data_IF_654362210993
#
_entry.id   IF_654362210993
#
_cell.length_a   1.000
_cell.length_b   1.000
_cell.length_c   1.000
_cell.angle_alpha   90.00
_cell.angle_beta   90.00
_cell.angle_gamma   90.00
#
_symmetry.space_group_name_H-M   'P 1'
#
loop_
_entity.id
_entity.type
_entity.pdbx_description
1 polymer ?
#
# COMPACT_ATOMS: atom_id res chain seq x y z
N UNK A 1 42.32 16.70 -42.35
CA UNK A 1 41.17 16.38 -42.06
C UNK A 1 41.53 15.61 -40.44
N UNK A 2 41.65 15.98 -39.21
CA UNK A 2 41.91 15.68 -38.06
C UNK A 2 40.55 16.14 -37.21
N UNK A 3 39.65 14.18 -36.59
CA UNK A 3 38.26 14.94 -36.19
C UNK A 3 37.88 13.81 -35.47
N UNK A 4 38.09 12.25 -36.31
CA UNK A 4 37.55 10.96 -35.91
C UNK A 4 38.39 10.63 -34.87
N UNK A 5 39.04 10.89 -34.74
CA UNK A 5 40.44 9.90 -33.42
C UNK A 5 39.48 10.33 -32.14
N UNK A 6 39.58 11.85 -32.06
CA UNK A 6 39.13 12.32 -30.71
C UNK A 6 37.61 12.18 -30.24
N UNK A 7 37.08 12.09 -31.02
CA UNK A 7 35.53 12.23 -30.54
C UNK A 7 35.15 10.33 -30.33
N UNK A 8 35.95 9.12 -30.51
CA UNK A 8 36.60 8.04 -30.27
C UNK A 8 36.54 8.08 -28.76
N UNK A 9 37.32 8.73 -28.66
CA UNK A 9 38.38 8.59 -27.39
C UNK A 9 37.57 9.48 -26.05
N UNK A 10 37.16 10.17 -26.52
CA UNK A 10 36.14 11.04 -25.39
C UNK A 10 34.25 10.31 -24.88
N UNK A 11 34.28 9.30 -26.63
CA UNK A 11 32.85 8.60 -25.88
C UNK A 11 33.57 7.59 -25.34
N UNK A 12 34.36 6.73 -25.52
CA UNK A 12 35.25 5.67 -24.63
C UNK A 12 35.16 5.89 -23.34
N UNK A 13 35.80 7.30 -23.19
CA UNK A 13 35.87 7.29 -21.34
C UNK A 13 34.71 7.90 -20.87
N UNK A 14 33.22 8.35 -21.34
CA UNK A 14 32.28 8.39 -20.89
C UNK A 14 31.26 7.70 -20.52
N UNK A 15 31.35 6.22 -21.60
CA UNK A 15 31.03 4.89 -21.34
C UNK A 15 31.82 4.36 -20.68
N UNK A 16 32.84 3.91 -20.02
CA UNK A 16 34.11 3.27 -18.86
C UNK A 16 32.93 4.12 -17.62
N UNK A 17 33.09 5.59 -17.50
CA UNK A 17 32.78 6.45 -16.51
C UNK A 17 31.26 6.26 -15.77
N UNK A 18 30.53 5.97 -17.02
CA UNK A 18 29.08 5.56 -16.81
C UNK A 18 29.39 3.89 -15.96
N UNK A 19 30.18 3.43 -16.56
CA UNK A 19 30.00 2.14 -16.26
C UNK A 19 30.33 1.85 -14.93
N UNK A 20 31.55 2.53 -14.47
CA UNK A 20 32.31 2.26 -13.37
C UNK A 20 31.35 3.03 -11.99
N UNK A 21 30.55 4.01 -12.31
CA UNK A 21 29.55 4.55 -11.54
C UNK A 21 27.78 3.68 -11.33
N UNK A 22 27.99 2.34 -12.77
CA UNK A 22 27.03 1.56 -12.38
C UNK A 22 27.03 0.15 -11.75
N UNK A 23 28.26 -0.07 -12.00
CA UNK A 23 28.56 -1.59 -10.80
C UNK A 23 28.24 -1.63 -9.63
N UNK A 24 28.32 -0.46 -8.80
CA UNK A 24 28.19 -0.24 -7.38
C UNK A 24 27.26 -0.84 -6.84
N UNK A 25 25.94 0.61 -8.02
CA UNK A 25 24.52 0.55 -7.84
C UNK A 25 23.76 -0.89 -7.92
N UNK A 26 24.02 -1.58 -8.94
CA UNK A 26 23.83 -2.89 -9.10
C UNK A 26 24.08 -4.36 -8.19
N UNK A 27 24.87 -3.87 -7.97
CA UNK A 27 25.46 -4.78 -6.27
C UNK A 27 24.39 -4.43 -5.05
N UNK A 28 24.13 -3.45 -5.11
CA UNK A 28 22.94 -3.17 -4.07
C UNK A 28 21.33 -3.29 -4.66
N UNK A 29 20.86 -3.70 -5.84
CA UNK A 29 20.05 -4.21 -6.73
C UNK A 29 20.08 -5.76 -6.12
N UNK A 30 21.02 -6.49 -6.28
CA UNK A 30 21.34 -7.71 -6.32
C UNK A 30 21.27 -7.86 -4.84
N UNK A 31 22.04 -7.35 -3.91
CA UNK A 31 21.76 -7.23 -2.04
C UNK A 31 20.43 -7.32 -1.88
N UNK A 32 19.42 -6.49 -2.39
CA UNK A 32 18.14 -6.25 -2.02
C UNK A 32 17.05 -7.60 -2.89
N UNK A 33 18.02 -8.19 -3.48
CA UNK A 33 16.89 -9.44 -3.97
C UNK A 33 17.64 -10.25 -3.20
N UNK A 34 18.85 -10.60 -2.62
CA UNK A 34 18.75 -11.69 -1.95
C UNK A 34 18.34 -11.59 -0.74
N UNK A 35 17.80 -10.10 0.18
CA UNK A 35 16.88 -9.79 1.17
C UNK A 35 16.05 -10.79 1.09
N UNK A 36 15.16 -10.11 0.25
CA UNK A 36 13.55 -10.25 -0.37
C UNK A 36 13.54 -11.91 -0.24
N UNK A 37 14.40 -12.58 -0.64
CA UNK A 37 14.89 -14.40 -0.96
C UNK A 37 14.53 -14.72 0.39
N UNK A 38 15.69 -13.78 1.05
CA UNK A 38 15.99 -14.54 2.67
C UNK A 38 14.36 -14.48 3.20
N UNK A 39 13.48 -13.48 3.64
CA UNK A 39 12.00 -12.72 4.27
C UNK A 39 11.57 -13.75 3.13
N UNK A 40 11.21 -14.35 2.38
CA UNK A 40 10.44 -14.91 1.29
C UNK A 40 10.80 -16.22 2.11
N UNK A 41 11.68 -17.19 2.26
CA UNK A 41 12.23 -17.90 2.60
C UNK A 41 11.96 -18.38 4.10
N UNK A 42 11.81 -17.35 5.11
CA UNK A 42 11.83 -17.21 6.36
C UNK A 42 10.61 -17.44 7.28
N UNK A 43 9.52 -17.00 6.09
CA UNK A 43 8.20 -16.64 6.65
C UNK A 43 6.78 -17.88 5.84
N UNK A 44 5.80 -17.95 6.40
CA UNK A 44 5.47 -18.94 5.87
C UNK A 44 4.43 -18.23 4.87
N UNK A 45 4.01 -19.54 3.77
CA UNK A 45 3.67 -19.15 2.20
C UNK A 45 2.13 -18.00 2.46
N UNK A 46 1.67 -18.62 3.38
CA UNK A 46 0.34 -17.32 3.60
C UNK A 46 0.51 -16.07 4.75
N UNK A 47 1.50 -15.67 4.90
CA UNK A 47 1.42 -14.68 5.65
C UNK A 47 1.57 -13.64 4.49
N UNK A 48 1.15 -12.35 5.33
CA UNK A 48 0.93 -11.07 4.54
C UNK A 48 2.17 -10.35 3.85
N UNK A 49 3.05 -10.47 4.97
CA UNK A 49 4.37 -10.04 4.31
C UNK A 49 5.02 -10.66 3.33
N UNK A 50 4.88 -11.86 3.32
CA UNK A 50 5.30 -12.83 2.34
C UNK A 50 5.06 -13.06 1.56
N UNK A 51 3.38 -12.89 1.00
CA UNK A 51 2.34 -12.38 -0.01
C UNK A 51 3.10 -11.19 -1.01
N UNK A 52 3.20 -10.34 -0.23
CA UNK A 52 3.96 -8.86 -0.86
C UNK A 52 5.11 -8.84 -1.33
N UNK A 53 6.18 -9.73 -0.36
CA UNK A 53 7.51 -10.09 -0.50
C UNK A 53 8.01 -10.74 -2.09
N UNK A 54 6.48 -12.04 -2.11
CA UNK A 54 7.21 -12.62 -3.42
C UNK A 54 6.93 -12.17 -4.48
N UNK A 55 5.83 -10.88 -4.47
CA UNK A 55 5.50 -10.58 -5.58
C UNK A 55 6.52 -9.18 -6.12
N UNK A 56 6.69 -8.26 -4.89
CA UNK A 56 8.04 -7.78 -4.94
C UNK A 56 9.38 -8.09 -5.68
N UNK A 57 9.89 -9.22 -5.52
CA UNK A 57 10.95 -9.74 -5.61
C UNK A 57 10.72 -10.06 -7.61
N UNK A 58 9.44 -10.36 -7.78
CA UNK A 58 9.45 -10.83 -8.90
C UNK A 58 9.34 -9.23 -9.97
N UNK A 59 8.83 -8.00 -9.53
CA UNK A 59 9.63 -6.89 -9.85
C UNK A 59 10.63 -6.50 -10.23
N UNK A 60 11.48 -6.66 -8.48
CA UNK A 60 12.83 -6.09 -8.67
C UNK A 60 14.08 -7.24 -9.74
N UNK A 61 13.37 -8.05 -9.22
CA UNK A 61 14.39 -9.26 -10.92
C UNK A 61 14.08 -9.01 -12.00
N UNK A 62 12.88 -8.42 -11.94
CA UNK A 62 12.48 -8.25 -13.69
C UNK A 62 13.50 -6.77 -14.27
N UNK A 63 13.44 -5.85 -13.12
CA UNK A 63 14.19 -4.15 -13.18
C UNK A 63 15.28 -4.67 -13.29
N UNK A 64 15.92 -5.64 -12.70
CA UNK A 64 17.38 -5.62 -12.21
C UNK A 64 17.89 -6.34 -13.22
N UNK A 65 16.87 -7.05 -14.55
CA UNK A 65 17.19 -7.89 -15.85
C UNK A 65 17.44 -6.74 -16.63
N UNK A 66 16.69 -5.90 -16.68
CA UNK A 66 16.25 -4.41 -17.41
C UNK A 66 17.66 -3.47 -17.50
N UNK A 67 17.91 -3.41 -16.17
CA UNK A 67 19.30 -2.73 -15.53
C UNK A 67 20.87 -3.13 -16.91
N UNK A 68 20.91 -4.12 -17.26
CA UNK A 68 21.56 -4.91 -17.59
C UNK A 68 21.41 -5.11 -19.00
N UNK A 69 20.68 -4.50 -19.74
CA UNK A 69 19.92 -4.11 -21.13
C UNK A 69 19.97 -3.12 -21.51
N UNK A 70 19.88 -2.67 -23.00
CA UNK A 70 19.41 -1.21 -23.22
C UNK A 70 18.10 -1.33 -23.33
N UNK A 71 17.97 -0.60 -22.13
CA UNK A 71 16.20 -0.27 -21.60
C UNK A 71 16.42 0.59 -21.08
N UNK A 72 16.60 1.28 -20.38
CA UNK A 72 16.78 2.97 -19.39
C UNK A 72 17.67 3.55 -20.00
N UNK A 73 17.16 4.91 -19.98
CA UNK A 73 18.43 6.05 -20.42
C UNK A 73 19.16 6.66 -19.66
N UNK A 74 19.11 6.16 -18.60
CA UNK A 74 20.00 6.27 -16.86
C UNK A 74 19.85 4.90 -16.32
N UNK A 75 20.79 3.83 -16.96
CA UNK A 75 20.15 2.50 -16.18
C UNK A 75 21.42 2.70 -14.64
N UNK A 76 22.14 3.84 -14.38
CA UNK A 76 22.53 3.76 -13.02
C UNK A 76 21.95 4.62 -12.07
N UNK A 77 21.09 5.99 -12.40
CA UNK A 77 20.27 6.15 -11.89
C UNK A 77 18.76 5.38 -11.30
N UNK A 78 18.36 4.75 -12.38
CA UNK A 78 17.13 3.90 -12.22
C UNK A 78 18.24 2.57 -11.11
N UNK A 79 19.22 2.25 -11.07
CA UNK A 79 19.68 1.35 -10.14
C UNK A 79 20.12 2.30 -8.81
N UNK A 80 20.21 3.31 -8.81
CA UNK A 80 20.40 4.06 -7.47
C UNK A 80 18.84 4.17 -6.81
N UNK A 81 17.66 4.47 -7.83
CA UNK A 81 16.03 4.84 -7.32
C UNK A 81 15.80 3.15 -6.66
N UNK A 82 16.43 2.13 -7.70
CA UNK A 82 15.88 0.77 -6.97
C UNK A 82 16.20 0.49 -6.14
N UNK A 83 17.37 0.02 -5.59
CA UNK A 83 18.18 0.04 -4.50
C UNK A 83 17.66 0.85 -3.70
N UNK A 84 17.45 2.67 -3.10
CA UNK A 84 16.59 2.94 -2.38
C UNK A 84 15.58 2.46 -2.14
N UNK A 85 14.76 2.20 -2.91
CA UNK A 85 13.22 2.35 -3.02
C UNK A 85 13.23 1.11 -2.33
N UNK A 86 13.51 -0.47 -2.75
CA UNK A 86 13.48 -1.35 -2.14
C UNK A 86 14.22 -1.44 -0.65
N UNK A 87 15.42 -0.40 -0.11
CA UNK A 87 15.96 0.35 0.81
C UNK A 87 14.74 0.41 1.98
N UNK A 88 14.14 0.78 1.64
CA UNK A 88 12.87 1.55 2.33
C UNK A 88 11.43 0.41 3.03
N UNK A 89 11.36 -0.33 2.00
CA UNK A 89 10.69 -1.56 2.60
C UNK A 89 11.33 -2.36 3.69
N UNK A 90 12.78 -2.94 3.26
CA UNK A 90 13.33 -3.41 4.08
C UNK A 90 14.04 -3.04 5.08
N UNK A 91 13.36 -1.68 5.28
CA UNK A 91 13.90 -0.89 6.26
C UNK A 91 12.81 -1.40 7.28
N UNK A 92 11.34 -0.99 6.62
CA UNK A 92 10.22 -1.56 7.75
C UNK A 92 10.47 -2.57 8.50
N UNK A 93 10.55 -3.55 7.29
CA UNK A 93 10.57 -5.05 7.59
C UNK A 93 11.66 -5.34 8.74
N UNK A 94 12.71 -4.61 9.19
CA UNK A 94 14.13 -4.88 10.06
C UNK A 94 13.78 -4.05 10.66
N UNK A 95 12.71 -2.94 11.42
CA UNK A 95 12.28 -2.42 12.06
C UNK A 95 11.13 -3.06 13.44
N UNK A 96 10.33 -3.95 12.44
CA UNK A 96 9.48 -4.86 12.93
C UNK A 96 9.97 -6.12 14.11
N UNK A 97 11.42 -6.77 12.81
CA UNK A 97 11.66 -7.82 13.43
C UNK A 97 13.02 -7.13 14.89
N UNK A 98 13.35 -5.62 14.43
CA UNK A 98 13.72 -5.64 15.81
C UNK A 98 12.83 -4.75 17.32
N UNK A 99 11.62 -4.93 17.17
CA UNK A 99 10.64 -4.69 17.86
C UNK A 99 9.62 -3.05 17.96
N UNK A 100 10.87 -2.65 16.82
CA UNK A 100 10.60 -1.46 16.35
C UNK A 100 8.69 -1.10 15.93
N UNK A 101 8.77 0.43 15.66
CA UNK A 101 6.98 0.60 15.30
C UNK A 101 7.63 1.44 13.28
N UNK A 102 6.76 0.32 12.65
CA UNK A 102 7.64 0.79 11.64
C UNK A 102 6.52 2.39 11.08
N UNK A 103 7.02 2.81 9.75
CA UNK A 103 5.91 4.10 9.05
C UNK A 103 4.52 3.39 9.43
N UNK A 104 3.36 4.23 9.10
CA UNK A 104 1.86 4.40 9.50
C UNK A 104 1.47 3.60 8.56
N UNK A 105 2.08 3.89 7.08
CA UNK A 105 1.79 3.17 5.93
C UNK A 105 2.07 1.73 5.79
N UNK A 106 2.67 1.52 6.39
CA UNK A 106 3.03 -0.15 6.97
C UNK A 106 2.51 -0.69 8.03
N UNK A 107 2.26 -0.42 8.63
CA UNK A 107 1.53 -0.90 10.18
C UNK A 107 0.46 -1.80 9.71
N UNK A 108 -0.59 -1.75 8.63
CA UNK A 108 -1.80 -2.26 9.12
C UNK A 108 -1.38 -3.68 8.48
N UNK A 109 0.08 -3.70 7.70
CA UNK A 109 0.00 -4.88 6.57
C UNK A 109 0.61 -5.55 7.94
N UNK A 110 1.68 -5.27 8.83
CA UNK A 110 2.41 -6.12 9.67
C UNK A 110 1.32 -6.20 10.91
N UNK A 111 0.68 -5.72 11.31
CA UNK A 111 -0.49 -5.99 12.24
C UNK A 111 -1.65 -6.68 11.80
N UNK A 112 -1.89 -6.84 10.61
CA UNK A 112 -2.77 -8.24 9.97
C UNK A 112 -2.41 -9.38 9.64
N UNK A 113 -0.92 -9.58 9.28
CA UNK A 113 0.18 -10.47 8.42
C UNK A 113 -0.48 -11.93 8.58
N UNK A 114 -1.27 -12.26 9.66
CA UNK A 114 -1.29 -13.59 9.66
C UNK A 114 -2.93 -14.00 9.95
N UNK A 115 -4.16 -13.06 10.01
CA UNK A 115 -5.52 -12.68 9.97
C UNK A 115 -5.98 -14.09 8.82
N UNK A 116 -6.90 -14.78 9.63
CA UNK A 116 -7.65 -15.81 8.58
C UNK A 116 -8.90 -14.88 7.38
N UNK A 117 -8.92 -14.15 8.05
CA UNK A 117 -10.19 -13.63 7.41
C UNK A 117 -9.85 -12.41 6.06
N UNK A 118 -8.52 -12.69 5.83
CA UNK A 118 -7.94 -11.20 5.15
C UNK A 118 -7.64 -11.95 3.81
N UNK A 119 -7.44 -12.02 2.71
CA UNK A 119 -7.10 -12.59 1.50
C UNK A 119 -6.03 -12.29 0.70
N UNK A 120 -5.22 -13.42 0.48
CA UNK A 120 -3.84 -12.70 -0.27
C UNK A 120 -3.99 -11.66 -1.24
N UNK A 121 -4.70 -11.27 -2.18
CA UNK A 121 -4.86 -10.25 -2.59
C UNK A 121 -4.89 -8.67 -1.82
N UNK A 122 -5.80 -8.85 -0.52
CA UNK A 122 -5.66 -7.74 0.61
C UNK A 122 -4.32 -7.04 0.30
N UNK A 123 -3.47 -8.58 0.83
CA UNK A 123 -2.04 -8.36 1.35
C UNK A 123 -1.41 -7.69 0.48
N UNK A 124 -1.30 -8.58 -0.80
CA UNK A 124 -0.40 -7.62 -2.15
C UNK A 124 -0.93 -6.16 -2.07
N UNK A 125 -2.46 -6.02 -2.55
CA UNK A 125 -3.15 -4.48 -2.36
C UNK A 125 -2.37 -3.58 -1.69
N UNK A 126 -2.21 -3.53 -0.04
CA UNK A 126 -2.00 -2.97 1.05
C UNK A 126 -0.56 -2.89 0.80
N UNK A 127 0.45 -3.43 0.80
CA UNK A 127 1.67 -3.47 0.32
C UNK A 127 2.04 -2.84 -0.77
N UNK A 128 1.59 -2.53 -1.82
CA UNK A 128 1.67 -2.07 -2.89
C UNK A 128 1.31 -0.68 -2.96
N UNK A 129 0.55 -0.41 -1.60
CA UNK A 129 -0.37 0.82 -1.41
C UNK A 129 0.99 1.60 -0.98
N UNK A 130 1.56 0.95 0.26
CA UNK A 130 2.07 1.24 1.31
C UNK A 130 4.10 1.99 0.74
N UNK A 131 4.42 1.01 -0.64
CA UNK A 131 5.11 0.98 -1.48
C UNK A 131 5.42 1.66 -2.59
N UNK A 132 4.15 1.78 -2.96
CA UNK A 132 4.03 2.62 -4.70
C UNK A 132 3.86 4.08 -3.80
N UNK A 133 2.84 4.54 -2.40
CA UNK A 133 2.18 5.65 -2.32
C UNK A 133 3.06 6.54 -1.37
N UNK A 134 3.74 5.54 -0.49
CA UNK A 134 4.58 6.45 0.67
C UNK A 134 5.85 5.98 0.20
N UNK A 135 6.56 4.88 0.23
CA UNK A 135 7.84 4.33 0.00
C UNK A 135 8.62 5.33 -1.57
N UNK A 136 8.09 5.50 -2.39
CA UNK A 136 8.61 5.55 -3.93
C UNK A 136 8.68 7.23 -3.80
N UNK A 137 7.90 8.11 -3.41
CA UNK A 137 8.16 9.79 -3.52
C UNK A 137 9.22 10.01 -2.86
N UNK A 138 9.40 9.42 -1.73
CA UNK A 138 10.70 9.97 -0.50
C UNK A 138 12.14 9.21 -1.72
N UNK A 139 11.58 7.84 -2.04
CA UNK A 139 13.20 7.30 -2.95
C UNK A 139 13.04 8.07 -4.07
N UNK A 140 12.68 8.45 -5.03
CA UNK A 140 12.67 9.56 -5.98
C UNK A 140 13.59 10.93 -5.54
N UNK A 141 12.89 11.42 -4.08
CA UNK A 141 13.57 12.60 -3.79
C UNK A 141 14.76 12.29 -3.12
N UNK A 142 14.91 11.20 -2.21
CA UNK A 142 16.74 11.03 -2.05
C UNK A 142 17.66 10.70 -2.62
N UNK A 143 17.20 9.77 -4.09
CA UNK A 143 17.68 9.25 -5.27
C UNK A 143 18.27 11.06 -5.49
N UNK A 144 17.48 11.67 -6.13
CA UNK A 144 17.43 13.30 -6.39
C UNK A 144 18.69 14.02 -5.98
N UNK A 145 18.56 14.15 -4.47
CA UNK A 145 19.53 14.13 -3.49
C UNK A 145 20.93 13.46 -3.96
N UNK A 146 20.90 12.46 -3.73
CA UNK A 146 22.48 11.66 -3.73
C UNK A 146 23.27 11.81 -5.15
N UNK A 147 21.92 11.87 -5.84
CA UNK A 147 22.73 12.49 -7.54
C UNK A 147 23.24 13.25 -7.78
N UNK A 148 22.98 14.82 -6.99
CA UNK A 148 22.59 15.61 -7.06
C UNK A 148 22.10 16.51 -8.47
N UNK A 149 20.91 15.99 -8.42
CA UNK A 149 19.94 16.23 -9.94
C UNK A 149 18.50 16.62 -9.19
N UNK A 150 17.57 16.99 -9.77
CA UNK A 150 16.10 17.33 -9.87
C UNK A 150 15.72 15.73 -10.56
N UNK A 151 14.27 15.46 -10.04
CA UNK A 151 13.45 14.86 -10.38
C UNK A 151 13.04 14.57 -12.25
N UNK A 152 13.06 16.37 -12.88
CA UNK A 152 13.01 16.05 -14.05
C UNK A 152 14.45 15.15 -14.57
N UNK A 153 15.22 14.63 -14.20
CA UNK A 153 16.28 14.00 -14.93
C UNK A 153 16.06 12.77 -15.00
N UNK A 154 14.61 11.81 -13.90
CA UNK A 154 14.52 10.65 -13.30
C UNK A 154 12.66 10.16 -14.53
N UNK A 155 12.76 11.10 -14.68
CA UNK A 155 11.14 11.24 -15.52
C UNK A 155 11.02 10.71 -16.31
N UNK A 156 11.38 10.13 -17.27
CA UNK A 156 11.70 9.21 -18.55
C UNK A 156 11.98 7.98 -18.28
N UNK A 157 12.86 7.68 -17.68
CA UNK A 157 12.90 5.91 -17.14
C UNK A 157 11.73 5.79 -16.33
N UNK A 158 11.26 6.62 -15.31
CA UNK A 158 10.68 6.54 -14.43
C UNK A 158 8.90 6.36 -14.98
N UNK A 159 8.40 6.65 -16.55
CA UNK A 159 7.24 6.22 -17.17
C UNK A 159 7.60 5.06 -17.35
N UNK A 160 8.84 4.93 -18.27
CA UNK A 160 9.39 3.89 -18.84
C UNK A 160 9.16 2.51 -18.21
N UNK A 161 9.59 1.97 -16.61
CA UNK A 161 8.97 1.54 -16.37
C UNK A 161 7.58 0.67 -15.81
N UNK A 162 6.36 2.04 -16.74
CA UNK A 162 5.40 1.54 -16.44
C UNK A 162 4.49 0.13 -17.55
N UNK A 163 5.48 0.34 -17.98
CA UNK A 163 5.50 -0.76 -18.97
C UNK A 163 5.55 -2.08 -18.96
N UNK A 164 7.38 -2.30 -17.65
CA UNK A 164 7.37 -3.51 -17.44
C UNK A 164 6.48 -3.89 -16.29
N UNK A 165 5.80 -2.87 -15.65
CA UNK A 165 5.07 -3.34 -14.42
C UNK A 165 3.52 -3.59 -14.63
N UNK A 166 2.81 -3.16 -15.53
CA UNK A 166 1.75 -3.57 -16.41
C UNK A 166 1.62 -5.05 -16.65
N UNK A 167 2.49 -5.66 -17.05
CA UNK A 167 2.83 -7.24 -17.11
C UNK A 167 2.77 -7.87 -15.82
N UNK A 168 3.50 -7.42 -14.46
CA UNK A 168 3.89 -8.15 -13.47
C UNK A 168 2.19 -7.33 -12.49
N UNK A 169 1.21 -6.45 -12.74
CA UNK A 169 0.08 -6.32 -12.62
C UNK A 169 -0.80 -7.65 -13.03
N UNK A 170 -0.81 -7.96 -14.62
CA UNK A 170 -1.13 -8.93 -15.19
C UNK A 170 -1.60 -10.32 -14.44
N UNK A 171 -0.29 -10.73 -14.26
CA UNK A 171 0.46 -11.90 -13.61
C UNK A 171 -0.30 -11.89 -11.82
N UNK A 172 0.24 -10.32 -11.20
CA UNK A 172 -0.29 -10.81 -9.81
C UNK A 172 -2.01 -11.15 -9.57
N UNK A 173 -2.55 -10.53 -10.50
CA UNK A 173 -4.21 -10.47 -11.16
C UNK A 173 -4.54 -11.55 -11.06
N UNK A 174 -3.77 -12.62 -12.24
CA UNK A 174 -4.13 -13.87 -12.50
C UNK A 174 -3.47 -15.27 -11.09
N UNK A 175 -2.52 -15.07 -10.47
CA UNK A 175 -2.04 -15.74 -9.22
C UNK A 175 -2.97 -15.44 -8.21
N UNK A 176 -3.34 -14.51 -7.83
CA UNK A 176 -3.84 -13.89 -6.81
C UNK A 176 -5.78 -13.55 -6.43
N UNK A 177 -6.29 -13.69 -8.16
CA UNK A 177 -7.82 -13.25 -8.16
C UNK A 177 -8.52 -14.64 -7.77
N UNK A 178 -9.35 -14.89 -6.72
CA UNK A 178 -9.69 -15.90 -6.11
C UNK A 178 -10.92 -16.08 -7.62
N UNK A 179 -11.09 -17.82 -7.03
CA UNK A 179 -11.92 -18.35 -8.30
C UNK A 179 -13.30 -18.40 -7.82
N UNK A 180 -14.09 -18.78 -8.70
CA UNK A 180 -15.47 -18.39 -9.00
C UNK A 180 -16.39 -18.45 -7.47
N UNK A 181 -16.29 -19.52 -6.96
CA UNK A 181 -17.30 -19.74 -5.64
C UNK A 181 -16.31 -19.03 -4.26
N UNK A 182 -15.77 -18.26 -5.01
CA UNK A 182 -15.45 -16.81 -3.88
C UNK A 182 -15.49 -15.95 -4.42
N UNK A 183 -15.90 -15.11 -5.82
CA UNK A 183 -15.67 -14.41 -6.73
C UNK A 183 -17.18 -13.31 -6.04
N UNK A 184 -18.20 -14.47 -5.54
CA UNK A 184 -19.27 -13.90 -5.51
C UNK A 184 -19.15 -13.47 -3.84
N UNK A 185 -18.23 -13.89 -2.77
CA UNK A 185 -18.02 -13.26 -1.50
C UNK A 185 -16.85 -12.05 -1.75
N UNK A 186 -16.33 -11.52 -2.57
CA UNK A 186 -15.46 -10.64 -3.19
C UNK A 186 -15.89 -9.95 -3.75
N UNK A 187 -17.19 -9.66 -3.85
CA UNK A 187 -17.62 -8.48 -5.21
C UNK A 187 -17.14 -7.08 -4.76
N UNK A 188 -17.45 -6.77 -3.24
CA UNK A 188 -16.79 -5.74 -2.38
C UNK A 188 -14.95 -5.45 -2.80
N UNK A 189 -14.61 -6.34 -2.96
CA UNK A 189 -13.24 -6.31 -3.40
C UNK A 189 -12.72 -5.72 -4.88
N UNK A 190 -13.72 -6.71 -5.83
CA UNK A 190 -13.44 -6.21 -7.45
C UNK A 190 -13.61 -5.30 -7.44
N UNK A 191 -14.67 -4.39 -7.46
CA UNK A 191 -14.85 -2.74 -7.73
C UNK A 191 -13.27 -1.99 -7.08
N UNK A 192 -13.24 -2.51 -5.78
CA UNK A 192 -11.80 -1.65 -4.91
C UNK A 192 -10.55 -2.05 -6.19
N UNK A 193 -10.14 -3.54 -6.35
CA UNK A 193 -9.36 -3.85 -7.18
C UNK A 193 -9.39 -3.03 -8.77
N UNK A 194 -10.75 -3.33 -9.32
CA UNK A 194 -10.69 -2.94 -10.56
C UNK A 194 -10.60 -0.93 -10.63
N UNK A 195 -10.59 -0.45 -9.76
CA UNK A 195 -10.30 0.91 -9.55
C UNK A 195 -9.13 1.03 -9.26
N UNK A 196 -7.96 0.19 -8.65
CA UNK A 196 -6.76 0.50 -8.58
C UNK A 196 -5.83 0.06 -9.44
N UNK A 197 -5.34 0.90 -10.06
CA UNK A 197 -4.19 1.06 -10.92
C UNK A 197 -2.81 1.22 -10.73
N UNK A 198 -1.82 0.61 -10.77
CA UNK A 198 -0.59 0.88 -10.51
C UNK A 198 0.34 2.04 -11.10
N UNK A 199 -0.44 2.39 -12.39
CA UNK A 199 -0.02 3.84 -13.30
C UNK A 199 -0.45 5.13 -12.71
N UNK A 200 -1.72 4.94 -12.04
CA UNK A 200 -2.78 5.87 -11.34
C UNK A 200 -1.83 6.27 -10.38
N UNK A 201 -1.51 4.98 -9.52
CA UNK A 201 -0.78 4.82 -8.19
C UNK A 201 0.69 5.63 -8.32
N UNK A 202 1.43 5.35 -9.12
CA UNK A 202 2.73 5.87 -9.73
C UNK A 202 2.50 7.27 -9.93
N UNK A 203 1.20 7.51 -11.08
CA UNK A 203 1.25 9.41 -11.19
C UNK A 203 1.15 9.77 -10.07
N UNK A 204 0.34 9.73 -9.01
CA UNK A 204 0.07 10.39 -7.59
C UNK A 204 1.42 10.23 -7.09
N UNK A 205 2.10 9.27 -7.00
CA UNK A 205 3.04 9.22 -6.06
C UNK A 205 4.58 9.94 -7.14
N UNK A 206 4.51 9.87 -8.60
CA UNK A 206 4.63 11.20 -9.06
C UNK A 206 4.67 12.78 -8.70
N UNK A 207 4.05 13.04 -8.74
CA UNK A 207 2.93 14.13 -7.89
C UNK A 207 3.43 14.42 -6.37
N UNK A 208 3.86 13.74 -5.65
CA UNK A 208 3.88 13.55 -4.46
C UNK A 208 5.40 13.85 -4.01
N UNK A 209 6.44 12.99 -5.07
CA UNK A 209 7.79 13.21 -5.11
C UNK A 209 8.41 15.01 -5.82
N UNK A 210 7.30 15.35 -6.70
CA UNK A 210 7.70 16.81 -7.28
C UNK A 210 7.49 17.61 -5.72
N UNK A 211 6.26 17.53 -5.06
CA UNK A 211 6.20 18.20 -4.15
C UNK A 211 6.91 18.10 -2.95
N UNK A 212 7.47 17.38 -2.77
CA UNK A 212 8.29 16.90 -2.00
C UNK A 212 9.67 17.72 -1.93
N UNK A 213 9.90 17.26 -3.20
CA UNK A 213 11.05 17.93 -4.15
C UNK A 213 11.15 19.92 -4.04
N UNK A 214 9.72 20.14 -4.31
CA UNK A 214 10.00 21.80 -4.21
C UNK A 214 9.62 22.27 -2.86
N UNK A 215 9.60 21.60 -1.56
CA UNK A 215 9.36 21.86 -0.18
C UNK A 215 10.54 21.47 0.09
N UNK A 216 11.64 21.18 -0.78
CA UNK A 216 13.29 20.91 0.52
C UNK A 216 13.98 21.79 0.47
N UNK A 217 13.53 22.87 0.36
CA UNK A 217 14.36 23.91 0.73
C UNK A 217 13.11 24.35 2.17
N UNK A 218 12.48 24.00 2.60
CA UNK A 218 11.66 24.15 4.23
C UNK A 218 11.44 22.44 4.62
N UNK A 219 12.60 22.33 5.78
CA UNK A 219 12.59 20.66 5.80
C UNK A 219 10.92 20.65 6.66
N UNK A 220 10.64 21.90 7.86
CA UNK A 220 9.19 21.74 8.39
C UNK A 220 8.22 21.51 7.32
N UNK A 221 8.04 21.98 6.43
CA UNK A 221 7.06 21.29 5.46
C UNK A 221 7.08 20.58 4.57
N UNK A 222 8.52 20.07 4.30
CA UNK A 222 8.93 18.50 3.93
C UNK A 222 8.69 17.51 4.62
N UNK A 223 8.59 17.81 5.87
CA UNK A 223 8.14 16.36 7.08
C UNK A 223 6.87 16.89 7.37
N UNK A 224 6.01 17.48 7.27
CA UNK A 224 4.49 17.15 7.68
C UNK A 224 3.82 16.80 6.40
N UNK A 225 4.62 17.16 5.30
CA UNK A 225 3.68 16.23 3.64
C UNK A 225 3.78 14.98 3.84
N UNK A 226 5.44 14.17 4.34
CA UNK A 226 5.72 13.18 4.65
C UNK A 226 4.80 12.47 5.67
N UNK A 227 5.05 13.03 6.53
CA UNK A 227 3.86 12.37 7.63
C UNK A 227 2.35 12.25 7.04
N UNK A 228 1.66 13.67 6.28
CA UNK A 228 0.54 13.24 6.27
C UNK A 228 -0.14 11.98 5.40
N UNK A 229 1.38 12.00 4.39
CA UNK A 229 1.39 10.96 3.11
C UNK A 229 1.42 9.65 4.13
N UNK A 230 2.63 9.18 4.89
CA UNK A 230 2.10 8.14 5.48
C UNK A 230 0.83 7.48 6.49
N UNK A 231 0.40 8.84 6.81
CA UNK A 231 -0.63 8.58 7.59
C UNK A 231 -2.00 8.32 7.13
N UNK A 232 -1.92 8.90 5.61
CA UNK A 232 -3.01 9.28 4.66
C UNK A 232 -3.29 7.68 3.97
N UNK A 233 -1.79 6.88 3.44
CA UNK A 233 -1.76 5.96 2.83
C UNK A 233 -1.83 4.71 4.05
N UNK A 234 -1.46 4.71 5.31
CA UNK A 234 -1.97 4.03 6.56
C UNK A 234 -3.95 3.50 6.85
N UNK A 235 -3.91 5.15 6.48
CA UNK A 235 -5.86 4.97 6.38
C UNK A 235 -5.95 4.34 5.16
N UNK A 236 -5.77 4.10 4.16
CA UNK A 236 -5.98 3.32 3.07
C UNK A 236 -5.89 1.89 3.04
N UNK A 237 -4.18 1.64 3.48
CA UNK A 237 -3.70 0.62 3.82
C UNK A 237 -5.09 -0.54 4.77
N UNK A 238 -5.57 -0.01 6.07
CA UNK A 238 -6.34 0.13 6.79
C UNK A 238 -7.84 -0.72 6.03
N UNK A 239 -8.34 0.47 5.09
CA UNK A 239 -9.38 -0.70 4.50
C UNK A 239 -9.41 -1.57 3.59
N UNK A 240 -8.25 -1.38 2.94
CA UNK A 240 -7.64 -2.61 2.38
C UNK A 240 -7.79 -3.73 2.66
N UNK A 241 -7.60 -4.04 4.24
CA UNK A 241 -7.43 -5.12 4.82
C UNK A 241 -8.41 -5.25 5.46
N UNK A 242 -9.41 -4.90 5.59
CA UNK A 242 -11.11 -5.11 6.20
C UNK A 242 -11.19 -6.56 5.86
N UNK A 243 -10.98 -7.26 7.30
CA UNK A 243 -11.30 -8.98 6.77
C UNK A 243 -12.80 -9.14 6.20
N UNK A 244 -12.63 -10.04 5.04
CA UNK A 244 -14.08 -10.39 4.26
C UNK A 244 -14.33 -11.38 5.55
N UNK A 245 -15.71 -11.34 6.21
CA UNK A 245 -16.10 -12.25 6.73
C UNK A 245 -16.19 -14.00 6.52
N UNK A 246 -15.28 -14.49 7.42
CA UNK A 246 -15.72 -16.10 6.97
C UNK A 246 -17.27 -16.43 7.78
N UNK A 247 -18.45 -16.05 7.81
CA UNK A 247 -19.12 -15.45 8.46
C UNK A 247 -20.67 -16.41 7.49
N UNK A 248 -19.96 -18.03 8.50
CA UNK A 248 -21.15 -19.06 8.86
C UNK A 248 -20.77 -20.16 8.93
N UNK A 249 -19.78 -20.72 8.16
CA UNK A 249 -19.49 -22.13 7.79
C UNK A 249 -18.56 -23.18 8.91
N UNK A 250 -17.92 -22.36 9.45
CA UNK A 250 -16.71 -22.84 10.28
C UNK A 250 -17.69 -22.95 11.67
N UNK A 251 -18.25 -22.24 12.45
CA UNK A 251 -19.42 -22.21 13.91
C UNK A 251 -20.70 -23.58 13.02
N UNK A 252 -21.01 -23.48 12.39
CA UNK A 252 -21.85 -25.01 11.99
C UNK A 252 -21.27 -26.14 11.98
N UNK A 253 -20.07 -26.29 11.49
CA UNK A 253 -19.23 -27.56 11.45
C UNK A 253 -18.82 -27.96 12.83
N UNK A 254 -18.29 -27.02 13.55
CA UNK A 254 -18.37 -26.96 15.21
C UNK A 254 -19.99 -27.40 15.70
N UNK A 255 -20.74 -27.13 15.16
CA UNK A 255 -22.33 -27.23 16.12
C UNK A 255 -22.38 -28.54 15.80
N UNK A 256 -21.97 -28.57 14.64
CA UNK A 256 -22.59 -30.56 13.85
C UNK A 256 -21.85 -31.22 14.91
N UNK A 257 -20.42 -31.19 15.22
CA UNK A 257 -19.55 -31.76 15.70
C UNK A 257 -20.16 -32.44 17.24
N UNK A 258 -20.59 -30.90 18.09
CA UNK A 258 -21.11 -30.89 19.47
C UNK A 258 -22.30 -31.21 18.81
N UNK A 259 -23.02 -31.24 18.23
CA UNK A 259 -24.51 -31.93 17.99
C UNK A 259 -24.80 -33.50 17.62
N UNK A 260 -23.84 -34.18 17.46
CA UNK A 260 -23.56 -35.56 16.86
C UNK A 260 -23.31 -36.37 18.18
N UNK A 261 -22.07 -35.30 18.84
CA UNK A 261 -21.62 -36.53 20.14
C UNK A 261 -22.78 -36.41 21.21
N UNK A 262 -23.59 -35.65 21.73
CA UNK A 262 -24.90 -35.60 22.61
C UNK A 262 -26.01 -35.99 22.03
N UNK A 263 -25.93 -36.36 20.29
CA UNK A 263 -26.88 -37.74 20.07
C UNK A 263 -26.69 -38.83 20.57
N UNK A 264 -25.36 -39.55 20.89
CA UNK A 264 -25.15 -40.82 21.46
C UNK A 264 -25.42 -41.14 22.57
N UNK A 265 -25.36 -39.98 23.51
CA UNK A 265 -25.63 -40.48 24.98
C UNK A 265 -27.27 -40.34 25.30
N UNK A 266 -28.01 -40.99 25.10
CA UNK A 266 -29.68 -40.85 25.63
C UNK A 266 -30.02 -42.09 24.92
N UNK A 267 -29.54 -43.17 25.61
CA UNK A 267 -30.35 -44.34 25.55
C UNK A 267 -30.47 -44.90 26.97
N UNK A 268 -31.57 -45.76 27.67
CA UNK A 268 -31.91 -46.05 28.55
C UNK A 268 -32.41 -44.86 30.10
N UNK A 269 -33.55 -44.42 30.43
CA UNK A 269 -33.76 -44.26 32.06
C UNK A 269 -35.91 -44.13 32.02
N UNK A 270 -35.93 -45.50 32.56
CA UNK A 270 -37.53 -44.95 32.94
C UNK A 270 -37.93 -44.84 34.24
N UNK A 271 -38.79 -43.72 34.55
CA UNK A 271 -39.32 -43.37 35.61
C UNK A 271 -40.25 -42.29 35.73
N UNK A 272 -41.32 -42.93 35.99
CA UNK A 272 -42.87 -42.18 36.58
C UNK A 272 -42.86 -41.08 37.11
N UNK A 273 -44.23 -40.01 36.19
CA UNK A 273 -45.09 -39.17 36.80
C UNK A 273 -44.85 -38.49 38.18
N UNK A 274 -45.13 -37.42 38.50
CA UNK A 274 -46.46 -36.79 39.20
C UNK A 274 -46.46 -35.58 38.54
N UNK A 275 -47.42 -34.37 39.11
CA UNK A 275 -48.12 -33.29 38.51
C UNK A 275 -49.04 -32.73 39.75
N UNK A 276 -48.97 -31.65 40.57
CA UNK A 276 -50.08 -30.86 40.57
C UNK A 276 -49.41 -29.10 40.42
N UNK A 277 -49.95 -27.96 39.85
CA UNK A 277 -51.62 -27.79 39.84
C UNK A 277 -51.84 -26.56 38.49
N UNK A 278 -52.46 -25.65 39.45
CA UNK A 278 -52.68 -23.97 38.74
C UNK A 278 -53.03 -22.96 39.84
N UNK A 279 -52.41 -21.75 39.92
CA UNK A 279 -53.41 -20.23 40.64
C UNK A 279 -52.76 -19.78 39.09
N UNK A 280 -53.25 -18.53 38.74
CA UNK A 280 -54.03 -17.97 38.11
C UNK A 280 -54.20 -16.21 39.37
N UNK A 281 -53.20 -15.79 38.91
CA UNK A 281 -54.27 -13.89 38.81
C UNK A 281 -52.91 -13.22 38.21
N UNK A 282 -53.14 -12.26 37.01
CA UNK A 282 -53.96 -10.75 37.03
C UNK A 282 -53.19 -9.63 37.57
N UNK A 283 -52.81 -8.93 37.21
CA UNK A 283 -53.51 -7.61 36.46
C UNK A 283 -52.34 -6.82 35.77
N UNK A 284 -52.78 -6.56 34.55
CA UNK A 284 -52.97 -5.32 33.70
C UNK A 284 -51.95 -4.00 34.43
N UNK A 285 -51.25 -3.09 33.39
CA UNK A 285 -51.80 -2.32 32.68
C UNK A 285 -50.47 -2.15 31.44
N UNK A 286 -51.18 -1.15 30.39
CA UNK A 286 -50.35 -0.20 29.66
C UNK A 286 -49.19 0.70 29.86
N UNK A 287 -48.61 1.45 29.09
CA UNK A 287 -49.05 1.54 27.37
C UNK A 287 -47.36 2.38 26.62
N UNK A 288 -47.28 1.54 25.32
CA UNK A 288 -46.87 2.39 24.65
C UNK A 288 -45.54 2.80 24.56
N UNK A 289 -44.92 3.34 22.94
CA UNK A 289 -45.09 3.27 21.38
C UNK A 289 -43.94 3.07 20.93
N UNK A 290 -44.10 2.56 19.24
CA UNK A 290 -42.90 2.46 18.59
C UNK A 290 -42.23 3.51 18.03
N UNK A 291 -41.30 3.88 17.38
CA UNK A 291 -40.63 4.37 15.97
C UNK A 291 -40.16 3.76 14.62
N UNK A 292 -40.64 3.33 13.45
CA UNK A 292 -40.17 3.41 12.58
C UNK A 292 -40.34 4.40 11.52
N UNK A 293 -39.41 4.55 10.38
CA UNK A 293 -38.95 5.31 9.29
C UNK A 293 -40.12 4.76 8.55
N UNK A 294 -40.61 5.40 7.34
CA UNK A 294 -40.20 5.66 6.10
C UNK A 294 -39.58 6.96 5.49
N UNK A 295 -38.81 6.80 4.37
CA UNK A 295 -38.66 7.71 3.51
C UNK A 295 -39.16 8.38 2.08
N UNK A 296 -39.21 9.19 1.95
CA UNK A 296 -39.28 9.49 0.13
C UNK A 296 -38.43 11.08 -0.16
N UNK A 297 -37.71 10.88 -1.11
CA UNK A 297 -37.65 11.78 -2.32
C UNK A 297 -38.58 12.49 -3.57
N UNK A 298 -38.41 13.57 -4.26
CA UNK A 298 -37.56 14.27 -4.98
C UNK A 298 -37.75 15.52 -5.44
N UNK A 299 -36.42 15.81 -5.91
CA UNK A 299 -36.65 16.49 -7.20
C UNK A 299 -36.35 18.13 -7.64
N UNK A 300 -35.26 18.79 -8.17
CA UNK A 300 -35.03 19.92 -8.99
C UNK A 300 -35.02 21.43 -8.80
N UNK A 301 -34.22 21.93 -9.14
CA UNK A 301 -34.25 23.20 -9.67
C UNK A 301 -33.73 24.42 -9.84
N UNK A 302 -32.40 24.66 -10.44
CA UNK A 302 -32.01 26.12 -11.03
C UNK A 302 -30.85 27.00 -10.74
N UNK A 303 -29.95 27.14 -11.21
CA UNK A 303 -29.01 28.25 -11.57
C UNK A 303 -30.01 29.34 -12.56
N UNK A 304 -29.74 30.45 -12.10
CA UNK A 304 -28.13 31.27 -13.24
C UNK A 304 -27.77 32.68 -12.77
N UNK A 305 -26.94 32.98 -12.53
CA UNK A 305 -26.30 34.35 -12.27
C UNK A 305 -25.08 34.57 -12.13
N UNK A 306 -23.56 34.71 -12.42
CA UNK A 306 -23.79 36.35 -13.57
C UNK A 306 -23.14 36.99 -12.03
N UNK A 307 -22.19 37.76 -12.17
CA UNK A 307 -20.63 38.41 -12.47
C UNK A 307 -20.21 38.77 -11.95
N UNK A 308 -18.95 38.93 -12.99
CA UNK A 308 -17.43 40.43 -12.00
C UNK A 308 -16.66 39.94 -11.08
N UNK A 309 -15.46 39.77 -11.39
CA UNK A 309 -14.26 41.01 -11.09
C UNK A 309 -14.00 41.42 -11.59
N UNK A 310 -13.12 42.68 -11.31
CA UNK A 310 -11.95 42.30 -10.36
C UNK A 310 -12.01 44.32 -9.32
N UNK A 311 -11.18 43.61 -8.50
CA UNK A 311 -10.61 44.98 -7.72
C UNK A 311 -8.93 44.33 -7.10
N UNK A 312 -8.19 45.77 -7.66
CA UNK A 312 -7.09 45.57 -7.13
C UNK A 312 -6.67 45.55 -6.15
N UNK A 313 -5.07 45.50 -4.64
CA UNK A 313 -4.11 46.22 -4.59
C UNK A 313 -4.70 46.37 -3.25
N UNK A 314 -4.18 45.61 -1.92
CA UNK A 314 -2.98 46.35 -1.25
C UNK A 314 -2.32 45.17 -0.48
N UNK A 315 -0.95 45.90 -0.12
CA UNK A 315 -0.20 45.41 0.69
C UNK A 315 0.18 45.36 2.12
N UNK A 316 0.52 44.62 2.68
CA UNK A 316 0.86 44.60 4.20
C UNK A 316 1.45 43.40 4.63
N UNK A 317 3.13 44.33 5.45
CA UNK A 317 3.87 43.68 5.28
C UNK A 317 3.60 42.86 7.36
N UNK A 318 4.31 41.88 7.76
CA UNK A 318 4.65 41.32 8.82
C UNK A 318 3.81 41.04 9.77
N UNK A 319 3.47 40.04 9.83
CA UNK A 319 4.22 39.15 11.42
C UNK A 319 5.26 37.78 11.21
N UNK A 320 6.65 37.60 12.06
CA UNK A 320 6.87 36.74 11.88
C UNK A 320 6.64 35.91 12.88
N UNK A 321 5.86 35.09 13.24
CA UNK A 321 6.10 34.29 14.49
C UNK A 321 6.99 32.92 13.82
N UNK A 322 8.21 33.66 14.94
CA UNK A 322 9.16 32.52 15.15
C UNK A 322 8.80 30.75 16.27
N UNK A 323 8.39 30.01 14.88
CA UNK A 323 7.93 28.87 16.03
C UNK A 323 9.50 27.88 15.77
N UNK A 324 10.34 28.05 17.39
CA UNK A 324 11.30 26.92 17.60
C UNK A 324 10.79 25.80 17.66
N UNK A 325 11.36 24.96 16.10
CA UNK A 325 11.13 23.28 16.00
C UNK A 325 12.21 22.87 16.87
N UNK A 326 12.48 22.84 18.36
CA UNK A 326 13.34 22.37 19.19
C UNK A 326 13.30 20.87 19.16
N UNK A 327 13.56 20.22 18.63
CA UNK A 327 14.42 18.64 18.70
C UNK A 327 13.93 17.23 18.15
N UNK A 328 14.32 16.93 17.37
CA UNK A 328 14.32 14.83 17.62
C UNK A 328 15.22 15.01 16.45
N UNK A 329 16.59 14.11 16.69
CA UNK A 329 17.38 13.47 16.02
C UNK A 329 16.73 12.70 14.60
N UNK A 330 18.16 12.78 13.58
CA UNK A 330 17.91 12.52 12.76
C UNK A 330 18.71 10.22 12.44
N UNK A 331 17.36 9.73 11.87
CA UNK A 331 17.36 8.35 11.37
C UNK A 331 16.85 8.19 9.74
#
# INVERSE_FOLDING_TARGET
MPGTAEAATATAGSVAAAEHGRRPRLRRVDGAIRRLRAIGAALPAGDGVAVFNRMYLTVTEAVRDRLTRPYFADPAAMAELDAVFAGRYLLAVDAVAAGHRPPACWRPLFELRAHPGVHPLQFALAGMNAHIQHDLPLAVVDTCRRLGCAPGRLAGDYRRINGLLAGVEADVREQLMPGPDVLERVEPLTHRVGAWSVDTARDAAWASARALWELRGSPCAASALAEALDASVGLLGRALLTPLGLTEECDRERDHECGQERGQECGQGSGRKHRPTRDRERTRDRNGAPGREPARNPAAGRLPGAGNRPAVGRERRGDQAQLECSGLPSA
#
